data_IF_687477595387
#
_entry.id   IF_687477595387
#
_cell.length_a   1.000
_cell.length_b   1.000
_cell.length_c   1.000
_cell.angle_alpha   90.00
_cell.angle_beta   90.00
_cell.angle_gamma   90.00
#
_symmetry.space_group_name_H-M   'P 1'
#
loop_
_entity.id
_entity.type
_entity.pdbx_description
1 polymer ?
#
# COMPACT_ATOMS: atom_id res chain seq x y z
N UNK A 1 -17.77 4.24 -15.79
CA UNK A 1 -17.61 2.40 -16.05
C UNK A 1 -18.88 1.81 -16.67
N UNK A 2 -18.70 1.15 -17.62
CA UNK A 2 -19.90 0.58 -18.37
C UNK A 2 -19.84 -0.81 -18.08
N UNK A 3 -20.74 -1.34 -17.42
CA UNK A 3 -20.50 -2.67 -16.88
C UNK A 3 -20.95 -4.07 -18.70
N UNK A 4 -21.38 -2.91 -19.09
CA UNK A 4 -21.95 -3.54 -20.63
C UNK A 4 -22.63 -5.06 -20.69
N UNK A 5 -22.91 -5.42 -19.79
CA UNK A 5 -24.24 -6.71 -19.49
C UNK A 5 -25.68 -6.16 -19.65
N UNK A 6 -26.39 -6.50 -20.77
CA UNK A 6 -27.88 -6.90 -21.30
C UNK A 6 -28.76 -7.72 -19.72
N UNK A 7 -28.06 -8.79 -19.80
CA UNK A 7 -28.43 -9.81 -18.82
C UNK A 7 -27.91 -10.39 -17.68
N UNK A 8 -28.25 -9.98 -16.47
CA UNK A 8 -26.99 -11.24 -15.38
C UNK A 8 -28.40 -11.87 -14.84
N UNK A 9 -28.50 -13.31 -14.91
CA UNK A 9 -29.13 -14.16 -14.02
C UNK A 9 -27.95 -15.01 -13.29
N UNK A 10 -28.27 -15.01 -11.83
CA UNK A 10 -26.98 -15.39 -10.62
C UNK A 10 -28.15 -16.89 -10.71
N UNK A 11 -29.49 -16.81 -10.53
CA UNK A 11 -30.00 -18.25 -9.94
C UNK A 11 -29.72 -18.72 -8.56
N UNK A 12 -29.80 -18.00 -7.92
CA UNK A 12 -29.81 -17.75 -6.03
C UNK A 12 -31.21 -18.00 -5.47
N UNK A 13 -32.28 -17.43 -6.36
CA UNK A 13 -33.43 -17.42 -5.75
C UNK A 13 -34.07 -19.01 -6.17
N UNK A 14 -34.76 -19.28 -4.79
CA UNK A 14 -34.96 -21.46 -4.39
C UNK A 14 -36.36 -21.40 -4.91
N UNK A 15 -37.39 -20.54 -5.64
CA UNK A 15 -38.40 -20.19 -5.75
C UNK A 15 -39.00 -18.75 -6.53
N UNK A 16 -39.80 -19.07 -7.65
CA UNK A 16 -40.16 -17.78 -7.93
C UNK A 16 -39.75 -17.01 -9.20
N UNK A 17 -39.58 -15.73 -9.24
CA UNK A 17 -39.09 -15.07 -10.52
C UNK A 17 -37.96 -15.08 -10.18
N UNK A 18 -36.64 -15.18 -11.53
CA UNK A 18 -35.27 -15.23 -11.37
C UNK A 18 -34.97 -13.59 -11.86
N UNK A 19 -34.57 -12.77 -11.22
CA UNK A 19 -34.38 -11.39 -11.27
C UNK A 19 -32.72 -11.04 -11.64
N UNK A 20 -33.46 -9.86 -13.16
CA UNK A 20 -32.53 -9.73 -13.78
C UNK A 20 -31.37 -9.09 -12.70
N UNK A 21 -29.79 -8.85 -12.72
CA UNK A 21 -29.17 -8.17 -11.83
C UNK A 21 -28.73 -6.81 -12.40
N UNK A 22 -29.17 -6.80 -14.06
CA UNK A 22 -28.66 -5.30 -14.36
C UNK A 22 -30.03 -4.39 -14.43
N UNK A 23 -29.95 -3.18 -15.41
CA UNK A 23 -31.19 -2.54 -15.41
C UNK A 23 -32.09 -2.72 -16.48
N UNK A 24 -31.78 -3.54 -16.89
CA UNK A 24 -32.89 -3.90 -17.92
C UNK A 24 -33.52 -4.44 -17.45
N UNK A 25 -34.41 -5.16 -16.82
CA UNK A 25 -35.36 -5.93 -15.79
C UNK A 25 -35.42 -7.23 -17.03
N UNK A 26 -34.24 -7.76 -17.93
CA UNK A 26 -34.95 -9.23 -18.39
C UNK A 26 -34.98 -10.53 -17.43
N UNK A 27 -36.03 -10.83 -16.32
CA UNK A 27 -36.69 -11.23 -15.99
C UNK A 27 -36.92 -12.71 -15.98
N UNK A 28 -36.17 -13.43 -15.48
CA UNK A 28 -36.46 -14.86 -15.64
C UNK A 28 -37.83 -15.38 -15.33
N UNK A 29 -38.93 -16.41 -15.76
CA UNK A 29 -40.10 -16.51 -15.03
C UNK A 29 -39.64 -18.26 -15.18
N UNK A 30 -39.33 -18.69 -14.79
CA UNK A 30 -39.41 -20.66 -14.22
C UNK A 30 -40.97 -21.17 -14.97
N UNK A 31 -41.03 -22.09 -15.75
CA UNK A 31 -42.20 -22.93 -16.31
C UNK A 31 -42.12 -24.08 -16.13
N UNK A 32 -43.29 -24.94 -15.86
CA UNK A 32 -43.45 -26.58 -15.96
C UNK A 32 -42.46 -27.24 -14.48
N UNK A 33 -41.96 -26.72 -13.90
CA UNK A 33 -41.73 -27.00 -12.61
C UNK A 33 -40.11 -27.16 -12.96
N UNK A 34 -39.23 -26.53 -13.59
CA UNK A 34 -38.07 -25.85 -12.87
C UNK A 34 -37.62 -25.81 -11.52
N UNK A 35 -36.87 -27.00 -10.96
CA UNK A 35 -36.27 -26.95 -9.55
C UNK A 35 -35.09 -25.96 -9.66
N UNK A 36 -35.67 -25.10 -8.62
CA UNK A 36 -34.23 -23.54 -8.88
C UNK A 36 -33.32 -23.51 -7.34
N UNK A 37 -33.99 -24.98 -6.60
CA UNK A 37 -32.93 -25.15 -5.39
C UNK A 37 -31.85 -25.87 -5.16
N UNK A 38 -31.37 -25.87 -6.86
CA UNK A 38 -30.28 -26.27 -7.06
C UNK A 38 -29.02 -26.00 -6.40
N UNK A 39 -27.87 -26.95 -6.19
CA UNK A 39 -26.25 -26.41 -5.75
C UNK A 39 -25.74 -26.20 -6.92
N UNK A 40 -25.61 -24.97 -7.35
CA UNK A 40 -24.78 -24.49 -8.17
C UNK A 40 -22.96 -24.54 -8.65
N UNK A 41 -22.56 -23.70 -9.21
CA UNK A 41 -21.16 -23.49 -8.80
C UNK A 41 -21.06 -21.86 -8.34
N UNK A 42 -22.21 -21.07 -8.38
CA UNK A 42 -22.31 -20.01 -7.68
C UNK A 42 -23.22 -19.85 -6.78
N UNK A 43 -23.27 -19.96 -5.62
CA UNK A 43 -24.72 -19.66 -4.67
C UNK A 43 -25.95 -20.01 -5.64
N UNK A 44 -26.14 -21.16 -6.36
CA UNK A 44 -27.95 -21.89 -6.66
C UNK A 44 -27.53 -22.25 -8.14
N UNK A 45 -28.60 -22.78 -8.47
CA UNK A 45 -29.09 -22.87 -9.72
C UNK A 45 -30.14 -23.40 -10.67
N UNK A 46 -30.63 -23.41 -11.19
CA UNK A 46 -31.66 -24.39 -12.09
C UNK A 46 -31.36 -25.76 -12.04
N UNK A 47 -32.65 -26.60 -12.31
CA UNK A 47 -32.19 -28.06 -13.12
C UNK A 47 -33.29 -28.58 -13.58
N UNK A 48 -33.17 -28.35 -14.73
CA UNK A 48 -33.88 -29.04 -15.75
C UNK A 48 -34.39 -30.52 -15.43
N UNK A 49 -35.39 -30.98 -15.76
CA UNK A 49 -35.58 -32.57 -16.42
C UNK A 49 -35.82 -33.68 -17.23
N UNK A 50 -35.52 -32.57 -18.40
CA UNK A 50 -35.70 -33.58 -19.80
C UNK A 50 -36.61 -33.33 -20.37
N UNK A 51 -38.25 -32.61 -19.75
CA UNK A 51 -38.93 -32.82 -20.02
C UNK A 51 -40.03 -31.49 -20.86
N UNK A 52 -40.02 -30.75 -20.34
CA UNK A 52 -40.74 -29.48 -20.71
C UNK A 52 -39.88 -28.13 -19.93
N UNK A 53 -39.61 -28.41 -18.83
CA UNK A 53 -38.85 -27.42 -18.24
C UNK A 53 -37.94 -26.17 -18.88
N UNK A 54 -38.30 -24.70 -18.86
CA UNK A 54 -37.41 -23.88 -19.16
C UNK A 54 -37.57 -22.96 -18.23
N UNK A 55 -36.80 -21.77 -18.21
CA UNK A 55 -37.29 -20.21 -18.16
C UNK A 55 -37.65 -19.43 -18.89
N UNK A 56 -38.57 -18.50 -19.19
CA UNK A 56 -38.80 -17.77 -20.11
C UNK A 56 -37.87 -16.13 -19.51
N UNK A 57 -37.31 -15.72 -20.34
CA UNK A 57 -36.60 -13.90 -19.93
C UNK A 57 -37.54 -12.88 -20.71
N UNK A 58 -38.72 -13.30 -21.59
CA UNK A 58 -39.60 -12.59 -22.57
C UNK A 58 -38.66 -11.86 -23.91
N UNK A 59 -38.99 -11.16 -24.16
CA UNK A 59 -38.74 -10.53 -25.60
C UNK A 59 -37.87 -9.35 -25.72
N UNK A 60 -36.44 -9.04 -25.31
CA UNK A 60 -36.44 -7.56 -25.75
C UNK A 60 -34.91 -7.71 -26.69
N UNK A 61 -34.91 -6.88 -27.58
CA UNK A 61 -34.34 -6.46 -28.49
C UNK A 61 -32.10 -6.15 -27.72
N UNK A 62 -32.15 -6.05 -26.50
CA UNK A 62 -30.78 -6.19 -25.89
C UNK A 62 -30.19 -7.55 -25.61
N UNK A 63 -31.45 -8.33 -25.56
CA UNK A 63 -30.74 -10.25 -25.83
C UNK A 63 -30.16 -10.37 -27.17
N UNK A 64 -30.06 -9.32 -28.33
CA UNK A 64 -29.75 -9.47 -29.80
C UNK A 64 -28.21 -9.20 -29.72
N UNK A 65 -27.96 -10.06 -30.58
CA UNK A 65 -26.44 -9.04 -31.00
C UNK A 65 -26.81 -8.15 -32.17
N UNK A 66 -27.84 -8.52 -32.64
CA UNK A 66 -28.07 -7.30 -33.67
C UNK A 66 -26.91 -6.68 -34.79
N UNK A 67 -26.14 -6.45 -34.90
CA UNK A 67 -24.93 -6.05 -35.79
C UNK A 67 -24.09 -5.27 -35.18
N UNK A 68 -23.82 -5.19 -33.71
CA UNK A 68 -22.68 -5.44 -33.02
C UNK A 68 -22.08 -6.67 -32.26
N UNK A 69 -21.17 -6.48 -31.64
CA UNK A 69 -20.24 -7.46 -30.93
C UNK A 69 -21.16 -7.68 -29.36
N UNK A 70 -20.99 -8.76 -29.06
CA UNK A 70 -21.56 -9.92 -28.49
C UNK A 70 -21.09 -11.05 -27.69
N UNK A 71 -21.35 -11.00 -26.29
CA UNK A 71 -21.21 -11.82 -25.52
C UNK A 71 -22.32 -12.64 -25.25
N UNK A 72 -22.38 -13.94 -25.07
CA UNK A 72 -23.10 -14.75 -23.99
C UNK A 72 -22.29 -16.01 -23.50
N UNK A 73 -22.75 -16.25 -21.74
CA UNK A 73 -21.79 -17.13 -20.79
C UNK A 73 -22.77 -17.82 -19.82
N UNK A 74 -22.52 -18.91 -19.64
CA UNK A 74 -23.08 -19.98 -18.87
C UNK A 74 -22.17 -20.76 -18.03
N UNK A 75 -22.49 -21.35 -17.03
CA UNK A 75 -22.02 -22.61 -16.46
C UNK A 75 -23.45 -23.52 -16.56
N UNK A 76 -22.77 -24.76 -17.45
CA UNK A 76 -23.07 -25.65 -17.68
C UNK A 76 -23.18 -27.16 -17.09
N UNK A 77 -23.78 -28.17 -16.11
CA UNK A 77 -24.23 -29.19 -15.89
C UNK A 77 -24.92 -30.20 -16.12
N UNK A 78 -24.13 -31.39 -17.46
CA UNK A 78 -25.57 -31.69 -17.85
C UNK A 78 -25.59 -33.75 -17.21
N UNK A 79 -26.62 -34.12 -17.29
CA UNK A 79 -27.13 -35.16 -17.01
C UNK A 79 -27.50 -36.71 -17.91
N UNK A 80 -27.65 -35.91 -19.06
CA UNK A 80 -27.47 -37.43 -20.15
C UNK A 80 -26.75 -36.94 -21.24
N UNK A 81 -25.86 -37.86 -22.03
CA UNK A 81 -25.49 -37.85 -23.13
C UNK A 81 -25.75 -38.75 -24.20
N UNK A 82 -25.03 -38.44 -25.41
CA UNK A 82 -25.87 -38.87 -26.56
C UNK A 82 -27.33 -38.31 -27.04
N UNK A 83 -27.37 -37.24 -26.65
CA UNK A 83 -29.04 -36.86 -26.95
C UNK A 83 -28.46 -35.14 -27.44
N UNK A 84 -29.58 -34.31 -27.53
CA UNK A 84 -29.70 -32.73 -28.54
C UNK A 84 -30.37 -32.10 -27.45
N UNK A 85 -29.77 -31.49 -26.70
CA UNK A 85 -30.44 -30.45 -25.63
C UNK A 85 -30.31 -28.88 -25.86
N UNK A 86 -31.08 -28.19 -25.51
CA UNK A 86 -30.65 -26.62 -25.58
C UNK A 86 -30.44 -26.43 -24.04
N UNK A 87 -29.29 -25.24 -24.50
CA UNK A 87 -29.12 -24.21 -23.32
C UNK A 87 -29.88 -23.54 -23.37
N UNK A 88 -29.42 -22.65 -24.16
CA UNK A 88 -30.77 -21.21 -24.84
C UNK A 88 -30.87 -21.09 -25.78
N UNK A 89 -31.90 -20.06 -26.28
CA UNK A 89 -31.86 -20.11 -27.38
C UNK A 89 -33.15 -18.92 -27.29
N UNK A 90 -33.02 -18.06 -28.52
CA UNK A 90 -33.71 -17.02 -29.00
C UNK A 90 -33.70 -16.62 -30.80
N UNK A 91 -34.09 -17.86 -31.07
CA UNK A 91 -34.96 -18.39 -32.56
C UNK A 91 -35.85 -18.72 -32.70
N UNK A 92 -36.18 -18.32 -33.91
CA UNK A 92 -37.53 -18.81 -34.73
C UNK A 92 -36.98 -20.45 -35.33
N UNK A 93 -38.57 -20.93 -35.32
CA UNK A 93 -38.21 -22.74 -36.18
C UNK A 93 -37.76 -22.10 -37.41
N UNK A 94 -37.33 -21.14 -37.62
CA UNK A 94 -36.83 -21.64 -39.60
C UNK A 94 -35.67 -20.60 -39.11
N UNK A 95 -35.34 -20.78 -38.23
CA UNK A 95 -33.73 -20.38 -37.79
C UNK A 95 -33.30 -18.81 -37.55
N UNK A 96 -33.61 -17.99 -37.49
CA UNK A 96 -33.74 -16.50 -37.55
C UNK A 96 -33.55 -16.37 -35.99
N UNK A 97 -31.95 -15.75 -35.33
CA UNK A 97 -31.87 -15.12 -34.21
C UNK A 97 -30.49 -16.17 -33.37
N UNK A 98 -30.46 -16.81 -32.60
CA UNK A 98 -29.35 -17.89 -32.21
C UNK A 98 -30.07 -18.58 -31.00
N UNK A 99 -28.85 -19.45 -31.15
CA UNK A 99 -29.32 -21.11 -30.18
C UNK A 99 -27.76 -21.41 -29.56
N UNK A 100 -27.86 -22.20 -28.47
CA UNK A 100 -26.52 -22.79 -27.68
C UNK A 100 -27.28 -24.25 -27.58
N UNK A 101 -26.33 -25.15 -27.72
CA UNK A 101 -26.93 -26.49 -27.76
C UNK A 101 -26.13 -27.42 -27.58
N UNK A 102 -26.66 -28.20 -26.59
CA UNK A 102 -25.65 -30.04 -26.82
C UNK A 102 -25.86 -30.82 -27.95
N UNK A 103 -25.59 -31.31 -29.08
CA UNK A 103 -25.77 -32.16 -29.83
C UNK A 103 -25.44 -33.50 -29.25
N UNK A 104 -26.40 -34.03 -29.99
CA UNK A 104 -26.34 -35.76 -29.98
C UNK A 104 -24.65 -35.95 -30.14
N UNK A 105 -23.72 -36.10 -30.69
CA UNK A 105 -22.12 -36.52 -30.58
C UNK A 105 -21.26 -36.01 -28.72
N UNK A 106 -22.48 -34.73 -28.38
CA UNK A 106 -22.33 -34.53 -26.95
C UNK A 106 -20.85 -33.12 -26.88
N UNK A 107 -21.14 -32.65 -28.64
CA UNK A 107 -20.48 -30.99 -28.37
C UNK A 107 -21.01 -30.38 -28.63
N UNK A 108 -21.48 -29.02 -28.13
CA UNK A 108 -21.42 -27.95 -27.37
C UNK A 108 -21.27 -27.16 -29.03
N UNK A 109 -22.74 -26.80 -29.15
CA UNK A 109 -22.81 -26.26 -30.52
C UNK A 109 -23.20 -24.85 -30.33
N UNK A 110 -22.98 -23.96 -30.91
CA UNK A 110 -23.15 -22.36 -31.09
C UNK A 110 -23.89 -22.18 -32.80
N UNK A 111 -25.16 -21.72 -32.70
CA UNK A 111 -25.44 -20.92 -34.28
C UNK A 111 -26.52 -19.76 -34.10
N UNK A 112 -26.26 -19.02 -35.21
CA UNK A 112 -26.81 -17.39 -34.90
C UNK A 112 -26.83 -17.19 -36.62
N UNK A 113 -27.76 -16.91 -37.22
CA UNK A 113 -28.27 -16.49 -38.89
C UNK A 113 -27.85 -14.76 -38.26
N UNK A 114 -26.87 -14.59 -39.25
CA UNK A 114 -26.93 -13.05 -40.07
C UNK A 114 -27.32 -13.48 -41.12
N UNK A 115 -27.83 -12.31 -42.18
CA UNK A 115 -28.51 -12.45 -43.26
C UNK A 115 -27.73 -12.84 -44.62
N UNK A 116 -28.26 -14.05 -44.94
CA UNK A 116 -27.30 -14.47 -45.91
C UNK A 116 -26.44 -16.02 -45.50
N UNK A 117 -26.17 -16.13 -44.77
CA UNK A 117 -25.17 -17.13 -44.15
C UNK A 117 -25.17 -17.18 -42.92
N UNK A 118 -25.23 -18.73 -42.29
CA UNK A 118 -25.21 -18.78 -40.77
C UNK A 118 -23.60 -18.67 -39.67
N UNK A 119 -23.46 -18.52 -38.53
CA UNK A 119 -22.31 -18.44 -38.00
C UNK A 119 -22.74 -19.84 -37.38
N UNK A 120 -21.96 -20.77 -37.19
CA UNK A 120 -22.18 -22.43 -36.86
C UNK A 120 -20.96 -22.72 -36.25
N UNK A 121 -20.57 -23.12 -34.93
CA UNK A 121 -19.43 -23.02 -34.46
C UNK A 121 -19.59 -24.50 -33.45
N UNK A 122 -18.59 -25.47 -33.51
CA UNK A 122 -18.68 -26.57 -32.39
C UNK A 122 -17.58 -26.52 -31.46
N UNK A 123 -17.60 -26.93 -30.57
CA UNK A 123 -16.71 -27.35 -29.33
C UNK A 123 -15.80 -28.64 -29.35
N UNK A 124 -14.97 -28.88 -28.75
CA UNK A 124 -14.83 -30.56 -28.19
C UNK A 124 -15.67 -30.77 -27.40
N UNK A 125 -15.97 -31.85 -27.00
CA UNK A 125 -17.56 -32.98 -26.48
C UNK A 125 -17.13 -32.82 -24.99
N UNK A 126 -18.41 -32.45 -24.59
CA UNK A 126 -18.51 -32.32 -23.00
C UNK A 126 -19.11 -33.91 -22.65
N UNK A 127 -17.51 -34.86 -22.11
CA UNK A 127 -18.24 -36.46 -21.97
C UNK A 127 -18.17 -36.68 -20.45
N UNK A 128 -18.23 -35.90 -19.11
CA UNK A 128 -18.60 -35.83 -17.85
C UNK A 128 -20.13 -34.61 -17.99
N UNK A 129 -20.12 -35.00 -16.29
CA UNK A 129 -21.08 -34.24 -15.38
C UNK A 129 -20.91 -33.06 -14.35
N UNK A 130 -19.50 -32.84 -14.86
CA UNK A 130 -18.88 -31.93 -14.05
C UNK A 130 -19.62 -30.21 -14.43
N UNK A 131 -19.49 -29.43 -13.81
CA UNK A 131 -19.91 -27.78 -14.43
C UNK A 131 -18.61 -27.37 -15.42
N UNK A 132 -19.21 -27.07 -16.13
CA UNK A 132 -18.37 -25.91 -17.32
C UNK A 132 -18.58 -25.16 -17.93
N UNK A 133 -17.64 -23.87 -17.71
CA UNK A 133 -17.72 -22.52 -18.27
C UNK A 133 -17.64 -22.65 -19.97
N UNK A 134 -19.26 -22.27 -20.35
CA UNK A 134 -19.21 -22.08 -21.79
C UNK A 134 -19.49 -20.28 -22.09
N UNK A 135 -18.60 -19.98 -23.21
CA UNK A 135 -18.53 -19.17 -23.55
C UNK A 135 -18.65 -18.78 -25.03
N UNK A 136 -19.63 -17.52 -25.77
CA UNK A 136 -19.53 -17.71 -26.99
C UNK A 136 -19.51 -16.18 -27.28
N UNK A 137 -18.03 -15.46 -27.98
CA UNK A 137 -18.19 -14.57 -28.41
C UNK A 137 -18.21 -14.00 -29.88
N UNK A 138 -18.98 -12.61 -29.90
CA UNK A 138 -19.22 -12.17 -31.41
C UNK A 138 -18.32 -10.96 -32.15
N UNK A 139 -17.15 -10.95 -32.31
CA UNK A 139 -16.65 -9.71 -32.21
C UNK A 139 -16.74 -9.60 -34.08
N UNK A 140 -17.68 -8.47 -34.95
CA UNK A 140 -18.72 -8.78 -35.82
C UNK A 140 -17.36 -7.87 -37.06
N UNK A 141 -16.35 -7.58 -36.68
CA UNK A 141 -15.28 -6.81 -37.17
C UNK A 141 -14.26 -8.11 -37.44
N UNK A 142 -13.96 -9.01 -36.07
CA UNK A 142 -12.94 -9.74 -36.30
C UNK A 142 -13.95 -11.28 -36.53
N UNK A 143 -13.79 -12.02 -35.61
CA UNK A 143 -13.99 -13.49 -35.40
C UNK A 143 -15.03 -13.43 -34.08
N UNK A 144 -16.17 -14.73 -34.54
CA UNK A 144 -16.62 -15.31 -33.60
C UNK A 144 -15.68 -16.43 -33.00
N UNK A 145 -15.83 -16.62 -31.55
CA UNK A 145 -15.24 -17.60 -30.88
C UNK A 145 -15.54 -18.03 -30.26
N UNK A 146 -15.42 -19.27 -29.36
CA UNK A 146 -16.43 -20.47 -28.36
C UNK A 146 -15.45 -20.79 -27.32
N UNK A 147 -15.55 -20.75 -26.40
CA UNK A 147 -14.60 -20.82 -25.49
C UNK A 147 -15.19 -21.74 -24.16
N UNK A 148 -14.41 -22.88 -23.74
CA UNK A 148 -14.78 -24.08 -22.89
C UNK A 148 -13.79 -23.56 -21.65
N UNK A 149 -14.23 -23.93 -20.21
CA UNK A 149 -13.67 -23.91 -19.40
C UNK A 149 -12.40 -22.78 -19.04
N UNK A 150 -12.49 -21.57 -19.31
CA UNK A 150 -11.84 -20.61 -19.87
C UNK A 150 -10.98 -20.54 -20.74
N UNK A 151 -10.97 -21.99 -21.80
CA UNK A 151 -9.76 -21.63 -22.83
C UNK A 151 -10.62 -21.70 -24.17
N UNK A 152 -10.07 -21.38 -25.44
CA UNK A 152 -10.53 -21.34 -26.48
C UNK A 152 -10.78 -22.78 -27.10
N UNK A 153 -11.67 -22.87 -27.52
CA UNK A 153 -12.05 -24.32 -28.28
C UNK A 153 -12.57 -24.34 -29.64
N UNK A 154 -13.01 -23.48 -30.30
CA UNK A 154 -13.13 -22.61 -31.37
C UNK A 154 -13.11 -21.53 -32.44
N UNK A 155 -13.30 -20.88 -32.78
CA UNK A 155 -12.97 -19.58 -33.39
C UNK A 155 -12.77 -19.63 -35.35
N UNK A 156 -14.10 -18.53 -35.91
CA UNK A 156 -13.74 -18.12 -37.32
C UNK A 156 -14.17 -16.89 -36.98
N UNK A 157 -14.04 -16.96 -38.60
CA UNK A 157 -13.78 -15.17 -39.12
C UNK A 157 -15.28 -15.04 -39.04
N UNK A 158 -15.87 -13.67 -38.99
CA UNK A 158 -17.27 -13.55 -39.63
C UNK A 158 -16.97 -11.70 -40.16
N UNK A 159 -16.43 -11.23 -40.61
CA UNK A 159 -16.10 -9.91 -40.89
C UNK A 159 -16.94 -9.74 -42.13
N UNK A 160 -17.29 -10.80 -42.35
CA UNK A 160 -17.96 -10.97 -44.19
C UNK A 160 -19.27 -10.93 -43.61
N UNK A 161 -19.73 -12.02 -42.86
CA UNK A 161 -21.14 -11.85 -42.38
C UNK A 161 -21.93 -10.75 -41.53
N UNK A 162 -22.91 -10.36 -42.89
CA UNK A 162 -23.54 -8.56 -42.80
C UNK A 162 -24.96 -8.98 -42.80
N UNK A 163 -25.71 -7.99 -41.91
CA UNK A 163 -26.50 -8.40 -41.72
C UNK A 163 -26.76 -8.57 -39.49
N UNK A 164 -28.29 -7.93 -39.26
CA UNK A 164 -28.62 -7.75 -37.77
C UNK A 164 -28.94 -9.56 -37.64
N UNK A 165 -28.30 -10.13 -36.54
CA UNK A 165 -29.07 -11.68 -35.76
C UNK A 165 -30.05 -10.87 -34.55
N UNK A 166 -31.24 -10.93 -35.07
CA UNK A 166 -32.23 -10.92 -34.24
C UNK A 166 -33.69 -12.13 -34.51
N UNK A 167 -33.89 -12.08 -33.44
CA UNK A 167 -35.45 -13.34 -33.38
C UNK A 167 -36.47 -12.43 -32.94
N UNK A 168 -38.23 -12.96 -33.44
CA UNK A 168 -38.98 -12.43 -32.86
C UNK A 168 -39.51 -13.45 -31.74
N UNK A 169 -38.81 -14.28 -31.36
CA UNK A 169 -38.91 -14.93 -29.79
C UNK A 169 -38.35 -14.70 -28.86
N UNK A 170 -38.86 -15.48 -27.95
CA UNK A 170 -38.36 -14.88 -26.44
C UNK A 170 -36.95 -15.58 -26.42
N UNK A 171 -36.63 -14.97 -25.75
CA UNK A 171 -35.47 -15.63 -24.73
C UNK A 171 -35.73 -16.25 -23.35
N UNK A 172 -34.70 -17.63 -24.22
CA UNK A 172 -35.55 -18.77 -22.89
C UNK A 172 -33.96 -20.19 -22.68
N UNK A 173 -33.75 -20.11 -21.57
CA UNK A 173 -32.90 -20.97 -21.15
C UNK A 173 -33.62 -22.57 -20.42
N UNK A 174 -32.70 -23.51 -20.79
CA UNK A 174 -33.05 -24.81 -20.37
C UNK A 174 -33.88 -25.69 -21.39
N UNK A 175 -34.84 -25.00 -22.58
CA UNK A 175 -35.32 -25.73 -23.70
C UNK A 175 -35.22 -24.82 -24.62
N UNK A 176 -35.15 -25.02 -25.98
CA UNK A 176 -35.53 -23.97 -27.13
C UNK A 176 -37.13 -23.79 -26.61
N UNK A 177 -37.68 -22.98 -27.20
CA UNK A 177 -38.76 -22.36 -27.13
C UNK A 177 -39.07 -21.74 -28.50
N UNK A 178 -40.00 -22.16 -29.46
CA UNK A 178 -40.38 -21.99 -30.52
C UNK A 178 -41.99 -21.57 -30.45
N UNK A 179 -42.97 -21.97 -31.37
CA UNK A 179 -44.11 -22.39 -30.94
C UNK A 179 -44.87 -23.32 -29.59
N UNK A 180 -43.61 -23.83 -28.82
CA UNK A 180 -43.99 -24.89 -27.82
C UNK A 180 -42.52 -25.04 -27.17
N UNK A 181 -42.32 -25.99 -26.35
CA UNK A 181 -41.01 -26.48 -25.91
C UNK A 181 -40.00 -27.29 -26.54
N UNK A 182 -39.26 -27.42 -26.84
CA UNK A 182 -38.10 -28.26 -27.73
C UNK A 182 -36.82 -28.33 -27.04
N UNK A 183 -36.77 -30.03 -27.50
CA UNK A 183 -35.08 -30.27 -26.88
C UNK A 183 -34.80 -29.86 -25.54
N UNK A 184 -36.03 -30.04 -24.65
CA UNK A 184 -35.51 -29.33 -23.01
C UNK A 184 -34.29 -30.26 -22.33
N UNK A 185 -33.27 -29.57 -21.88
CA UNK A 185 -31.99 -29.93 -21.13
C UNK A 185 -32.81 -31.12 -19.87
N UNK A 186 -31.75 -31.90 -19.58
CA UNK A 186 -31.36 -32.76 -18.44
C UNK A 186 -30.16 -31.87 -17.79
N UNK A 187 -30.41 -31.39 -17.15
CA UNK A 187 -29.12 -30.73 -16.11
C UNK A 187 -29.22 -29.60 -15.55
N UNK A 188 -27.97 -28.91 -15.20
CA UNK A 188 -28.16 -27.68 -14.47
C UNK A 188 -27.51 -26.54 -15.12
N UNK A 189 -28.22 -25.86 -14.80
CA UNK A 189 -27.63 -24.18 -15.78
C UNK A 189 -27.55 -23.25 -14.36
N UNK A 190 -26.46 -22.24 -14.52
CA UNK A 190 -26.09 -21.38 -13.51
C UNK A 190 -24.90 -20.00 -14.47
N UNK A 191 -25.46 -18.94 -13.36
CA UNK A 191 -24.16 -17.55 -13.77
C UNK A 191 -24.69 -17.29 -15.83
N UNK A 192 -26.21 -17.22 -15.99
CA UNK A 192 -26.35 -16.88 -17.20
C UNK A 192 -25.99 -15.08 -17.10
N UNK A 193 -25.12 -15.08 -18.12
CA UNK A 193 -25.07 -13.59 -18.64
C UNK A 193 -24.98 -13.10 -19.93
N UNK A 194 -25.49 -11.98 -20.40
CA UNK A 194 -25.16 -10.88 -21.65
C UNK A 194 -24.67 -10.20 -21.86
N UNK A 195 -23.60 -9.80 -22.81
CA UNK A 195 -23.23 -8.73 -22.74
C UNK A 195 -22.96 -7.74 -24.03
N UNK A 196 -22.94 -6.57 -24.24
CA UNK A 196 -23.27 -6.19 -26.20
C UNK A 196 -21.76 -5.61 -26.64
N UNK A 197 -20.83 -6.54 -26.02
CA UNK A 197 -19.13 -6.25 -26.29
C UNK A 197 -18.82 -7.85 -26.33
N UNK A 198 -17.69 -8.15 -27.51
CA UNK A 198 -16.70 -9.04 -27.27
C UNK A 198 -16.14 -8.83 -26.22
N UNK A 199 -16.57 -9.69 -25.28
CA UNK A 199 -15.28 -9.89 -24.29
C UNK A 199 -13.82 -10.70 -24.95
N UNK A 200 -12.90 -10.38 -23.95
CA UNK A 200 -11.19 -10.35 -24.16
C UNK A 200 -11.29 -12.15 -23.93
N UNK A 201 -10.01 -12.46 -24.57
CA UNK A 201 -9.81 -13.81 -23.78
C UNK A 201 -9.12 -13.90 -22.69
N UNK A 202 -8.50 -12.73 -22.43
CA UNK A 202 -8.28 -12.55 -20.92
C UNK A 202 -9.44 -12.28 -19.74
N UNK A 203 -10.05 -11.85 -20.22
CA UNK A 203 -11.41 -11.28 -19.36
C UNK A 203 -12.11 -12.84 -18.87
N UNK A 204 -12.51 -13.58 -19.98
CA UNK A 204 -13.01 -15.00 -20.21
C UNK A 204 -12.12 -15.97 -19.30
N UNK A 205 -11.26 -15.96 -18.86
CA UNK A 205 -10.32 -16.82 -18.64
C UNK A 205 -9.95 -16.25 -16.70
N UNK A 206 -9.98 -14.93 -16.31
CA UNK A 206 -10.29 -14.65 -15.39
C UNK A 206 -11.58 -14.55 -14.95
N UNK A 207 -12.53 -14.90 -15.64
CA UNK A 207 -13.93 -14.91 -15.08
C UNK A 207 -14.17 -16.13 -14.14
N UNK A 208 -13.55 -17.31 -15.83
CA UNK A 208 -13.59 -18.80 -14.90
C UNK A 208 -13.18 -19.31 -14.10
N UNK A 209 -11.84 -18.48 -14.00
CA UNK A 209 -10.56 -18.93 -12.48
C UNK A 209 -11.31 -18.43 -11.18
N UNK A 210 -11.59 -17.46 -11.62
CA UNK A 210 -12.76 -16.35 -10.18
C UNK A 210 -13.28 -17.40 -9.83
N UNK A 211 -14.45 -17.74 -10.64
CA UNK A 211 -15.41 -18.41 -9.89
C UNK A 211 -15.40 -19.50 -10.07
N UNK A 212 -14.61 -21.14 -10.43
CA UNK A 212 -14.50 -22.02 -10.41
C UNK A 212 -13.81 -22.47 -9.24
N UNK A 213 -12.66 -21.34 -8.35
CA UNK A 213 -11.97 -21.74 -7.42
C UNK A 213 -11.43 -20.16 -7.14
N UNK A 214 -11.75 -19.13 -6.40
CA UNK A 214 -11.73 -18.01 -5.92
C UNK A 214 -10.32 -18.18 -5.07
N UNK A 215 -9.86 -18.95 -4.39
CA UNK A 215 -9.65 -19.66 -3.22
C UNK A 215 -7.86 -19.36 -3.89
N UNK A 216 -7.69 -20.13 -5.37
CA UNK A 216 -6.61 -20.49 -5.95
C UNK A 216 -6.08 -19.45 -6.63
N UNK A 217 -7.30 -18.95 -7.09
CA UNK A 217 -7.56 -17.54 -8.39
C UNK A 217 -6.11 -16.46 -7.80
N UNK A 218 -6.52 -16.21 -6.49
CA UNK A 218 -5.84 -14.80 -6.06
C UNK A 218 -5.20 -15.02 -4.79
N UNK A 219 -3.91 -14.96 -4.27
CA UNK A 219 -3.18 -14.86 -3.28
C UNK A 219 -3.18 -13.63 -2.51
N UNK A 220 -3.66 -13.29 -1.32
CA UNK A 220 -3.94 -12.04 -0.07
C UNK A 220 -2.79 -12.11 0.64
N UNK A 221 -1.80 -11.56 0.20
CA UNK A 221 -0.57 -11.40 1.19
C UNK A 221 -0.98 -10.77 2.42
N UNK A 222 -0.33 -10.73 3.75
CA UNK A 222 -0.05 -10.34 4.89
C UNK A 222 -0.44 -8.63 4.95
N UNK A 223 -1.27 -8.02 5.83
CA UNK A 223 -1.25 -6.95 5.71
C UNK A 223 -0.05 -6.44 6.60
N UNK A 224 0.87 -5.43 5.52
CA UNK A 224 1.98 -4.93 5.94
C UNK A 224 1.90 -3.86 7.61
N UNK A 225 2.48 -4.57 8.49
CA UNK A 225 2.58 -3.44 9.29
C UNK A 225 3.08 -1.95 9.50
N UNK A 226 3.19 -1.26 10.64
CA UNK A 226 3.82 -0.28 10.14
C UNK A 226 5.00 -0.14 11.20
N UNK A 227 6.61 0.14 10.98
CA UNK A 227 6.93 -0.35 12.76
C UNK A 227 6.96 0.54 13.59
N UNK A 228 7.01 -0.62 14.71
CA UNK A 228 6.21 0.39 15.85
C UNK A 228 7.07 1.75 16.17
N UNK A 229 5.74 3.01 16.70
CA UNK A 229 6.99 4.07 17.27
C UNK A 229 7.37 3.95 18.57
N UNK A 230 8.82 4.47 17.95
CA UNK A 230 9.98 4.33 18.91
C UNK A 230 9.49 5.12 20.57
N UNK A 231 9.63 4.67 21.57
CA UNK A 231 9.03 5.26 22.62
C UNK A 231 10.24 5.69 23.61
N UNK A 232 11.52 5.21 23.21
CA UNK A 232 12.77 4.90 24.56
C UNK A 232 13.37 5.97 24.07
N UNK A 233 13.43 7.17 25.05
CA UNK A 233 14.19 8.51 24.92
C UNK A 233 15.83 8.18 25.31
N UNK A 234 16.70 9.33 24.65
CA UNK A 234 18.01 9.02 24.24
C UNK A 234 19.04 8.96 25.62
N UNK A 235 20.08 8.27 26.02
CA UNK A 235 20.56 8.14 27.26
C UNK A 235 21.86 9.13 26.93
N UNK A 236 21.87 9.83 27.61
CA UNK A 236 22.70 10.88 28.23
C UNK A 236 23.83 10.30 29.07
N UNK A 237 25.01 10.12 29.05
CA UNK A 237 26.03 10.02 30.02
C UNK A 237 27.33 10.49 29.71
N UNK A 238 28.37 10.63 30.26
CA UNK A 238 29.84 11.15 30.55
C UNK A 238 30.02 12.29 30.58
N UNK A 239 29.11 13.44 30.84
CA UNK A 239 28.80 14.59 30.92
C UNK A 239 29.78 15.54 31.53
N UNK A 240 30.69 16.15 30.71
CA UNK A 240 31.95 16.61 31.27
C UNK A 240 32.31 17.81 30.93
N UNK A 241 33.42 18.90 31.59
CA UNK A 241 33.87 20.02 30.98
C UNK A 241 35.63 19.49 31.11
N UNK A 242 36.27 20.32 30.02
CA UNK A 242 37.86 20.13 30.15
C UNK A 242 38.00 21.61 29.87
N UNK A 243 38.79 22.23 30.68
CA UNK A 243 39.67 23.89 30.39
C UNK A 243 40.80 23.60 30.20
N UNK A 244 41.08 25.06 29.74
CA UNK A 244 42.77 25.36 29.27
C UNK A 244 43.46 24.90 30.57
N UNK A 245 44.76 24.18 30.26
CA UNK A 245 45.65 24.26 31.29
C UNK A 245 47.21 24.86 30.65
N UNK A 246 47.36 26.15 30.93
CA UNK A 246 46.83 27.20 32.42
C UNK A 246 45.34 27.52 32.35
N UNK A 247 44.42 27.53 32.55
CA UNK A 247 43.12 28.38 32.99
C UNK A 247 43.77 30.04 32.62
N UNK A 248 43.02 30.54 31.52
CA UNK A 248 42.95 31.85 31.35
C UNK A 248 41.23 32.46 30.56
N UNK A 249 41.22 33.46 30.77
CA UNK A 249 39.77 34.37 30.61
C UNK A 249 40.25 34.85 28.89
N UNK A 250 41.65 35.11 28.51
CA UNK A 250 41.93 35.33 26.88
C UNK A 250 41.62 34.52 25.88
N UNK A 251 40.24 34.68 25.01
CA UNK A 251 40.06 34.56 24.06
C UNK A 251 41.14 33.58 23.34
N UNK A 252 42.49 34.18 22.67
CA UNK A 252 43.43 33.48 22.50
C UNK A 252 44.18 32.58 23.06
N UNK A 253 43.92 32.27 24.34
CA UNK A 253 44.97 31.44 25.35
C UNK A 253 43.45 30.45 25.99
N UNK A 254 42.36 30.83 26.54
CA UNK A 254 42.00 30.52 26.95
C UNK A 254 40.74 29.50 26.13
N UNK A 255 40.23 28.12 26.50
CA UNK A 255 39.40 27.35 25.94
C UNK A 255 38.86 26.48 26.58
N UNK A 256 37.03 26.48 27.17
CA UNK A 256 36.63 25.20 27.41
C UNK A 256 35.86 24.29 26.49
N UNK A 257 36.07 22.98 26.52
CA UNK A 257 35.15 21.80 25.83
C UNK A 257 34.41 21.13 26.84
N UNK A 258 32.99 21.10 26.72
CA UNK A 258 32.00 20.44 27.20
C UNK A 258 31.54 19.77 26.37
N UNK A 259 31.38 18.24 26.60
CA UNK A 259 31.08 17.19 26.16
C UNK A 259 30.46 16.17 27.14
N UNK A 260 29.93 15.10 25.97
CA UNK A 260 29.27 13.84 26.60
C UNK A 260 28.93 12.92 25.36
N UNK A 261 28.60 11.97 25.96
CA UNK A 261 27.88 10.45 25.13
C UNK A 261 26.39 10.69 24.96
N UNK A 262 25.56 10.64 24.15
CA UNK A 262 24.55 10.26 23.81
C UNK A 262 24.00 9.44 22.42
N UNK A 263 23.34 8.09 23.27
CA UNK A 263 23.04 7.10 22.68
C UNK A 263 21.51 6.48 22.61
N UNK A 264 20.76 6.05 21.28
CA UNK A 264 19.55 5.66 21.48
C UNK A 264 19.69 4.59 20.63
N UNK A 265 18.47 3.77 20.57
CA UNK A 265 17.89 2.56 19.82
C UNK A 265 17.57 2.65 18.43
N UNK A 266 16.92 3.82 17.81
CA UNK A 266 16.45 4.51 16.81
C UNK A 266 17.08 5.66 16.21
N UNK A 267 18.53 6.32 17.23
CA UNK A 267 19.26 7.18 17.04
C UNK A 267 18.87 8.49 16.99
N UNK A 268 19.69 9.39 17.64
CA UNK A 268 19.57 10.61 17.68
C UNK A 268 20.11 11.53 16.98
N UNK A 269 18.59 12.48 17.14
CA UNK A 269 18.17 13.79 15.87
C UNK A 269 18.89 15.05 16.44
N UNK A 270 18.87 15.07 17.83
CA UNK A 270 19.79 16.53 18.14
C UNK A 270 20.23 16.54 19.37
N UNK A 271 21.19 17.20 19.66
CA UNK A 271 22.14 17.38 21.36
C UNK A 271 22.21 18.93 21.14
N UNK A 272 21.42 19.62 22.56
CA UNK A 272 21.78 20.61 22.89
C UNK A 272 22.25 21.20 24.27
N UNK A 273 23.15 21.74 24.20
CA UNK A 273 23.91 22.29 25.95
C UNK A 273 23.26 23.38 25.99
N UNK A 274 22.77 23.36 27.07
CA UNK A 274 21.64 24.73 28.19
C UNK A 274 23.06 24.87 28.69
N UNK A 275 22.84 26.06 28.74
CA UNK A 275 23.84 27.06 29.82
C UNK A 275 23.37 28.04 30.56
N UNK A 276 23.53 28.67 31.68
CA UNK A 276 23.32 29.30 32.58
C UNK A 276 24.29 30.48 32.46
N UNK A 277 24.10 31.70 32.67
CA UNK A 277 26.01 32.72 32.58
C UNK A 277 25.86 33.39 34.03
N UNK A 278 26.54 34.06 34.24
CA UNK A 278 26.87 34.09 35.61
C UNK A 278 25.79 35.57 36.00
N UNK A 279 25.66 36.07 34.93
CA UNK A 279 24.52 37.35 34.91
C UNK A 279 23.15 36.49 35.23
N UNK A 280 22.54 35.16 34.77
CA UNK A 280 21.63 34.80 35.06
C UNK A 280 20.97 34.41 33.77
N UNK A 281 21.36 35.15 32.61
CA UNK A 281 20.77 35.01 31.46
C UNK A 281 20.85 33.24 30.79
N UNK A 282 20.17 33.23 29.87
CA UNK A 282 20.25 31.21 29.36
C UNK A 282 20.24 31.07 27.64
N UNK A 283 21.66 30.21 27.26
CA UNK A 283 21.49 29.72 25.94
C UNK A 283 21.20 28.54 25.70
N UNK A 284 20.53 28.51 24.65
CA UNK A 284 20.45 26.48 24.31
C UNK A 284 21.37 26.91 22.59
N UNK A 285 22.68 25.96 22.70
CA UNK A 285 23.56 25.88 21.85
C UNK A 285 23.79 24.45 21.32
N UNK A 286 23.92 24.13 19.95
CA UNK A 286 23.62 23.11 19.38
C UNK A 286 25.10 22.22 19.93
N UNK A 287 25.51 21.13 20.07
CA UNK A 287 26.62 20.48 19.85
C UNK A 287 27.09 19.38 18.55
N UNK A 288 28.26 19.84 18.58
CA UNK A 288 29.09 18.93 17.26
C UNK A 288 28.79 17.41 17.80
N UNK A 289 28.40 16.47 16.57
CA UNK A 289 28.81 15.52 16.61
C UNK A 289 30.10 15.24 15.83
N UNK A 290 31.03 14.16 17.01
CA UNK A 290 32.16 14.16 16.56
C UNK A 290 31.96 12.37 16.03
N UNK A 291 31.34 12.01 16.15
CA UNK A 291 30.55 9.86 16.02
C UNK A 291 30.95 9.37 16.95
N UNK A 292 30.32 8.17 16.81
CA UNK A 292 30.61 7.31 17.93
C UNK A 292 29.05 7.36 19.09
N UNK A 293 28.58 8.57 18.95
CA UNK A 293 27.55 8.92 19.87
C UNK A 293 28.47 10.08 21.14
N UNK A 294 29.57 10.61 20.51
CA UNK A 294 30.16 11.42 21.27
C UNK A 294 29.74 12.99 20.82
N UNK A 295 29.26 13.74 21.33
CA UNK A 295 28.87 15.44 21.03
C UNK A 295 29.87 16.22 21.93
N UNK A 296 30.13 17.42 21.61
CA UNK A 296 31.12 18.61 22.07
C UNK A 296 30.69 19.93 21.72
N UNK A 297 31.06 20.49 22.76
CA UNK A 297 30.48 22.32 22.14
C UNK A 297 32.36 22.86 22.61
N UNK A 298 32.70 23.48 21.80
CA UNK A 298 34.03 24.19 22.17
C UNK A 298 34.00 26.12 22.15
N UNK A 299 34.29 26.72 22.96
CA UNK A 299 34.02 28.16 23.30
C UNK A 299 35.08 28.38 23.90
N UNK A 300 34.78 30.02 24.33
CA UNK A 300 35.66 31.00 25.52
C UNK A 300 35.17 31.04 25.94
N UNK A 301 34.78 31.13 27.43
CA UNK A 301 34.14 31.98 28.01
C UNK A 301 34.73 33.10 28.64
N UNK A 302 34.47 34.57 28.49
CA UNK A 302 34.83 35.56 29.20
C UNK A 302 34.30 36.53 30.02
N UNK A 303 33.24 35.66 30.63
CA UNK A 303 32.13 36.36 31.91
C UNK A 303 33.05 35.94 33.04
N UNK A 304 33.40 36.70 34.28
CA UNK A 304 34.17 36.18 35.34
C UNK A 304 32.94 35.32 36.23
N UNK A 305 32.56 34.10 36.89
CA UNK A 305 32.14 33.49 37.91
C UNK A 305 31.28 32.60 37.69
N UNK A 306 30.21 32.00 38.15
CA UNK A 306 30.22 30.32 37.95
C UNK A 306 28.84 30.01 37.00
N UNK A 307 29.19 29.35 35.87
CA UNK A 307 28.36 28.93 35.01
C UNK A 307 27.76 27.18 35.26
N UNK A 308 26.12 27.44 35.06
CA UNK A 308 25.41 26.42 35.19
C UNK A 308 25.03 25.81 34.16
N UNK A 309 24.87 24.24 33.63
CA UNK A 309 24.81 24.13 32.80
C UNK A 309 24.57 22.46 32.84
N UNK A 310 23.27 21.55 31.56
CA UNK A 310 22.99 20.28 31.52
C UNK A 310 22.70 20.39 30.41
N UNK A 311 23.03 18.89 29.33
CA UNK A 311 22.43 18.54 28.36
C UNK A 311 21.39 17.91 27.65
N UNK A 312 20.34 18.35 27.06
CA UNK A 312 19.24 17.79 26.41
C UNK A 312 19.10 17.45 25.02
N UNK A 313 18.56 16.24 24.72
CA UNK A 313 18.77 15.63 23.53
C UNK A 313 17.14 15.00 23.15
N UNK A 314 17.45 14.93 21.73
CA UNK A 314 16.13 14.26 21.71
C UNK A 314 16.37 13.35 20.15
N UNK A 315 15.44 12.07 19.91
CA UNK A 315 15.55 11.08 19.02
C UNK A 315 14.77 11.28 17.64
N UNK A 316 15.06 10.44 16.61
CA UNK A 316 14.42 10.46 15.51
C UNK A 316 13.11 10.60 15.68
N UNK A 317 12.26 9.89 16.50
CA UNK A 317 10.77 9.84 17.15
C UNK A 317 10.31 11.08 18.19
N UNK A 318 11.04 12.15 18.47
CA UNK A 318 11.02 13.31 19.10
C UNK A 318 10.78 12.37 21.22
N UNK A 319 11.35 11.56 21.72
CA UNK A 319 11.87 11.23 22.56
C UNK A 319 12.54 12.02 23.13
N UNK A 320 12.43 12.52 24.33
CA UNK A 320 13.28 13.78 25.34
C UNK A 320 14.01 13.37 26.35
N UNK A 321 15.25 13.64 26.83
CA UNK A 321 16.20 13.40 27.74
C UNK A 321 17.23 14.53 28.32
N UNK A 322 17.13 14.62 29.66
CA UNK A 322 18.31 15.74 29.94
C UNK A 322 19.03 15.02 31.12
N UNK A 323 20.52 15.54 30.92
CA UNK A 323 21.22 15.25 31.82
C UNK A 323 21.44 15.92 33.71
N UNK A 324 21.70 15.44 34.51
CA UNK A 324 22.05 16.29 35.54
C UNK A 324 22.47 17.84 35.63
N UNK A 325 22.22 18.98 36.24
CA UNK A 325 22.88 19.92 36.00
C UNK A 325 24.34 20.47 36.68
N UNK A 326 25.43 20.73 36.24
CA UNK A 326 26.85 20.79 36.39
C UNK A 326 26.91 22.31 36.95
N UNK A 327 28.19 22.56 37.66
CA UNK A 327 28.49 23.93 37.50
C UNK A 327 29.72 23.42 37.33
N UNK A 328 30.18 24.73 36.51
CA UNK A 328 31.94 25.31 36.33
C UNK A 328 32.23 26.35 37.05
N UNK A 329 33.25 26.89 36.91
CA UNK A 329 33.45 28.62 37.37
C UNK A 329 34.90 29.00 36.48
N UNK A 330 34.70 30.19 36.13
CA UNK A 330 35.55 30.76 35.54
C UNK A 330 36.50 32.25 36.01
N UNK A 331 37.49 32.10 36.37
CA UNK A 331 38.09 33.07 37.18
C UNK A 331 38.78 33.94 36.68
N UNK A 332 38.76 35.41 37.25
CA UNK A 332 39.82 36.41 36.26
C UNK A 332 40.98 35.51 36.43
N UNK A 333 42.02 36.62 35.68
CA UNK A 333 43.05 36.09 35.67
C UNK A 333 44.13 36.51 36.81
N UNK A 334 43.61 37.35 37.30
CA UNK A 334 44.78 38.20 38.86
C UNK A 334 44.33 36.99 39.66
N UNK A 335 43.40 36.25 39.77
CA UNK A 335 43.17 35.11 40.68
C UNK A 335 43.93 34.17 40.49
N UNK A 336 45.66 33.81 40.73
CA UNK A 336 46.28 32.67 40.56
C UNK A 336 46.26 31.21 41.03
N UNK A 337 45.96 31.39 42.39
CA UNK A 337 45.56 30.12 42.53
C UNK A 337 44.31 29.24 42.77
N UNK A 338 42.95 30.16 41.84
CA UNK A 338 41.90 29.91 42.21
C UNK A 338 41.32 30.37 43.51
N UNK A 339 41.34 30.78 44.60
CA UNK A 339 40.79 30.66 45.75
C UNK A 339 39.65 31.42 45.93
N UNK A 340 39.44 32.45 44.93
CA UNK A 340 38.63 33.29 45.05
C UNK A 340 39.02 34.76 45.86
N UNK A 341 39.87 34.75 46.19
CA UNK A 341 40.38 36.16 47.40
C UNK A 341 41.94 36.60 46.74
N UNK A 342 42.11 37.72 46.46
CA UNK A 342 43.57 38.10 45.42
C UNK A 342 44.26 38.73 46.96
N UNK A 343 45.10 37.25 47.06
CA UNK A 343 45.92 38.03 48.29
C UNK A 343 47.36 38.06 48.18
N UNK A 344 47.52 37.97 49.02
CA UNK A 344 49.72 38.25 49.43
C UNK A 344 49.95 37.13 48.54
N UNK A 345 48.93 35.95 48.42
CA UNK A 345 49.78 34.19 48.31
C UNK A 345 49.66 34.85 46.14
N UNK A 346 48.42 35.02 45.99
CA UNK A 346 48.85 35.23 44.35
C UNK A 346 50.19 36.53 43.88
N UNK A 347 50.24 37.00 44.53
CA UNK A 347 51.51 38.07 44.36
C UNK A 347 52.88 37.06 44.34
N UNK A 348 52.78 36.11 45.71
CA UNK A 348 53.99 35.77 45.90
C UNK A 348 54.05 34.49 44.41
N UNK A 349 53.16 33.75 44.11
CA UNK A 349 52.73 33.05 43.05
C UNK A 349 53.53 33.98 41.63
N UNK A 350 53.06 34.65 40.88
CA UNK A 350 53.47 35.74 40.37
C UNK A 350 54.96 36.20 40.75
N UNK A 351 55.54 36.55 41.41
CA UNK A 351 57.04 36.82 42.29
C UNK A 351 57.75 35.73 42.13
N UNK A 352 57.16 34.08 42.19
CA UNK A 352 58.09 32.62 42.26
C UNK A 352 58.10 32.79 40.31
N UNK A 353 57.68 33.61 39.45
CA UNK A 353 58.23 33.58 37.93
C UNK A 353 58.80 34.61 37.68
N UNK A 354 59.52 35.60 38.68
CA UNK A 354 60.14 36.56 38.08
C UNK A 354 60.77 36.48 37.30
N UNK A 355 60.96 37.58 36.00
CA UNK A 355 62.22 37.18 34.98
C UNK A 355 62.14 36.09 34.10
N UNK A 356 61.12 35.04 34.09
CA UNK A 356 61.07 33.95 33.45
C UNK A 356 60.25 34.75 31.85
N UNK A 357 60.32 34.09 30.82
CA UNK A 357 59.99 33.95 29.50
C UNK A 357 59.69 32.99 28.71
N UNK A 358 58.29 32.96 28.16
CA UNK A 358 57.64 32.14 27.80
C UNK A 358 56.99 32.27 26.59
N UNK A 359 56.35 31.53 26.01
CA UNK A 359 55.32 31.93 24.70
C UNK A 359 53.96 32.38 25.35
N UNK A 360 53.00 33.55 24.97
CA UNK A 360 52.06 34.22 25.21
C UNK A 360 50.83 32.84 25.79
N UNK A 361 50.28 33.09 26.98
CA UNK A 361 49.63 32.16 27.86
C UNK A 361 50.46 30.79 27.90
N UNK A 362 51.55 30.92 28.67
CA UNK A 362 52.06 29.65 29.32
C UNK A 362 52.00 29.48 30.49
N UNK A 363 51.75 30.67 31.34
CA UNK A 363 51.38 29.92 32.60
C UNK A 363 50.50 31.51 33.34
N UNK A 364 49.65 31.34 34.29
CA UNK A 364 49.32 31.91 34.71
C UNK A 364 49.55 33.14 35.35
N UNK A 365 50.58 33.08 35.91
CA UNK A 365 51.61 34.23 36.56
C UNK A 365 51.58 35.46 35.25
N UNK A 366 51.82 34.97 34.32
CA UNK A 366 51.73 35.85 33.13
C UNK A 366 50.75 36.69 32.92
N UNK A 367 49.74 37.32 33.41
CA UNK A 367 48.66 37.81 33.59
C UNK A 367 48.41 38.84 32.62
N UNK A 368 49.17 39.53 31.87
CA UNK A 368 49.16 39.77 30.80
C UNK A 368 49.32 39.24 29.34
N UNK A 369 50.01 38.16 29.18
CA UNK A 369 50.23 37.48 28.70
C UNK A 369 50.81 37.73 27.47
N UNK A 370 52.27 38.58 27.65
CA UNK A 370 53.11 39.42 26.97
C UNK A 370 54.57 38.20 26.86
N UNK A 371 54.34 37.27 27.15
CA UNK A 371 55.42 36.38 27.62
C UNK A 371 56.61 36.41 28.48
N UNK A 372 56.27 37.48 29.40
CA UNK A 372 57.55 37.83 29.94
C UNK A 372 56.89 38.58 31.57
N UNK A 373 57.29 37.68 32.42
CA UNK A 373 57.01 38.28 33.88
C UNK A 373 57.25 38.61 34.20
N UNK A 374 56.95 40.15 34.84
CA UNK A 374 57.45 41.48 34.91
C UNK A 374 56.79 41.85 36.12
N UNK A 375 57.60 43.16 36.40
CA UNK A 375 56.87 43.64 37.32
C UNK A 375 55.27 44.09 36.87
N UNK A 376 55.28 44.30 35.44
CA UNK A 376 53.42 44.63 35.47
C UNK A 376 52.72 43.88 35.59
N UNK A 377 53.04 42.25 35.43
CA UNK A 377 52.17 41.41 36.09
C UNK A 377 51.90 41.11 37.38
N UNK A 378 52.94 41.58 38.64
CA UNK A 378 52.62 41.96 40.07
C UNK A 378 52.28 43.28 40.22
N UNK A 379 52.03 44.05 39.05
CA UNK A 379 51.04 45.72 39.35
C UNK A 379 49.65 45.02 38.72
N UNK A 380 49.55 44.32 37.92
CA UNK A 380 47.86 43.90 37.92
C UNK A 380 47.55 43.05 38.82
N UNK A 381 48.45 41.84 39.48
CA UNK A 381 47.45 41.13 40.81
C UNK A 381 47.59 42.28 41.66
N UNK A 382 48.24 42.84 41.90
CA UNK A 382 48.41 43.90 43.27
C UNK A 382 47.11 45.25 43.30
N UNK A 383 46.41 45.10 41.87
CA UNK A 383 45.70 46.46 41.33
C UNK A 383 44.64 45.72 42.28
N UNK A 384 43.80 44.36 42.26
CA UNK A 384 42.90 43.34 42.85
C UNK A 384 43.33 43.38 44.11
N UNK A 385 44.35 43.65 45.17
CA UNK A 385 44.83 43.12 46.21
C UNK A 385 43.47 43.07 47.54
N UNK A 386 43.41 42.39 47.93
CA UNK A 386 41.79 41.93 48.95
C UNK A 386 40.56 42.34 48.10
N UNK A 387 40.91 41.96 47.23
CA UNK A 387 39.39 41.92 45.96
C UNK A 387 39.00 40.32 46.26
N UNK A 388 38.01 39.91 46.09
CA UNK A 388 37.27 38.68 45.88
C UNK A 388 35.87 38.82 44.64
N UNK A 389 35.56 37.77 43.87
CA UNK A 389 34.86 37.76 42.54
C UNK A 389 33.87 36.53 42.92
#
# INVERSE_FOLDING_TARGET
>A
WSDHYMMVQHLNETSGIHYDSTSYDNDGSPMNGVNQSGVGLIDGCDTFDATDDYVDCGYDSGLEPGTGDYTIETWIKRLDFGTHHSIFSKRTGTGDGYAFWIEDEDLLRFFAIPIGDSIDMQSGPITDNYWHYAVVTLDRDGNATLYLDGSLSMTTNISTKTGAITSSQLFAFGAQYTTGVQQPMNGSLDEIRLSDVARSPGWIATNYNNQDDPDSFFDVGYEETVPSDDVVPPVISDVDITISAPIDTDPSYGWENISCTVIDDMGVHSVYLNITYPDLHTENISMTDSGGGQYYYNTTYTEIGSYGYFIWANDASDNTNASSSNIFVIPPNWDINNDHDCSIFDLVLVAGHFDETGYNGWIREDVNNDGDVSIVDLVLVAGHFDETW
#
